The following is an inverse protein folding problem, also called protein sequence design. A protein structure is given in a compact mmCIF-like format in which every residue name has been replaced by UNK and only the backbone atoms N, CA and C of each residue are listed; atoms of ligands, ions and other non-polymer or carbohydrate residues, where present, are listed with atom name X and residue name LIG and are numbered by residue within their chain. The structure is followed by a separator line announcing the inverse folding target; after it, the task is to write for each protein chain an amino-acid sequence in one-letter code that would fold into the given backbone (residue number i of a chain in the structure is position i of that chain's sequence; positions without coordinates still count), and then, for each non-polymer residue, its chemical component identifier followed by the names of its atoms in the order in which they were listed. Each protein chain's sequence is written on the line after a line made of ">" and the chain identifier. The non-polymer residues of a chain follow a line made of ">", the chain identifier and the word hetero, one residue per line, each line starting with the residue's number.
data_IF_074949308869
#
_entry.id   IF_074949308869
#
_cell.length_a   1.000
_cell.length_b   1.000
_cell.length_c   1.000
_cell.angle_alpha   90.00
_cell.angle_beta   90.00
_cell.angle_gamma   90.00
#
_symmetry.space_group_name_H-M   'P 1'
#
loop_
_entity.id
_entity.type
_entity.pdbx_description
1 polymer ?
#
# COMPACT_ATOMS: atom_id res chain seq x y z
N UNK A 1 11.60 0.69 6.27
CA UNK A 1 10.50 0.24 5.69
C UNK A 1 11.15 -0.11 3.70
N UNK A 2 10.23 -1.29 3.19
CA UNK A 2 10.53 -2.16 2.01
C UNK A 2 9.28 -1.84 0.90
N UNK A 3 9.02 -1.24 -0.39
CA UNK A 3 7.90 -0.94 -0.72
C UNK A 3 7.78 -2.62 -2.10
N UNK A 4 7.17 -3.15 -2.03
CA UNK A 4 6.25 -4.67 -2.63
C UNK A 4 5.41 -4.77 -4.05
N UNK A 5 5.45 -4.58 -4.94
CA UNK A 5 4.49 -4.94 -5.68
C UNK A 5 4.07 -6.50 -6.15
N UNK A 6 3.40 -7.57 -5.42
CA UNK A 6 3.29 -8.50 -6.01
C UNK A 6 2.49 -8.94 -6.70
N UNK A 7 2.68 -9.84 -7.65
CA UNK A 7 1.39 -9.77 -8.93
C UNK A 7 0.38 -10.79 -8.45
N UNK A 8 -0.54 -11.05 -9.52
CA UNK A 8 -1.55 -11.75 -8.82
C UNK A 8 -1.26 -13.23 -9.40
N UNK A 9 -1.82 -14.25 -8.25
CA UNK A 9 -1.11 -15.46 -7.80
C UNK A 9 -2.64 -16.11 -7.23
N UNK A 10 -3.37 -17.15 -7.72
CA UNK A 10 -4.27 -18.20 -7.41
C UNK A 10 -5.71 -17.45 -7.33
N UNK A 11 -6.28 -16.24 -8.49
CA UNK A 11 -7.57 -15.63 -8.20
C UNK A 11 -7.04 -14.36 -6.94
N UNK A 12 -6.00 -14.37 -6.69
CA UNK A 12 -5.89 -12.80 -6.04
C UNK A 12 -5.30 -11.86 -7.06
N UNK A 13 -5.88 -10.44 -6.69
CA UNK A 13 -5.62 -9.34 -7.74
C UNK A 13 -3.85 -8.72 -7.05
N UNK A 14 -3.46 -7.88 -7.63
CA UNK A 14 -1.88 -7.24 -7.34
C UNK A 14 -2.05 -6.39 -5.78
N UNK A 15 -1.26 -6.95 -5.17
CA UNK A 15 -1.35 -6.48 -3.92
C UNK A 15 0.49 -5.67 -3.64
N UNK A 16 -0.16 -4.53 -3.21
CA UNK A 16 1.34 -3.41 -2.93
C UNK A 16 1.46 -3.73 -1.31
N UNK A 17 2.57 -3.92 -1.06
CA UNK A 17 3.18 -3.67 0.28
C UNK A 17 4.26 -2.80 0.90
N UNK A 18 3.82 -2.23 1.83
CA UNK A 18 4.82 -1.82 2.66
C UNK A 18 5.02 -2.46 3.85
N UNK A 19 6.64 -3.14 4.21
CA UNK A 19 7.09 -3.50 4.54
C UNK A 19 8.27 -3.07 6.01
N UNK A 20 8.62 -3.71 7.14
CA UNK A 20 9.86 -2.82 7.53
C UNK A 20 8.82 -1.36 8.12
N UNK A 21 7.81 -1.55 8.48
CA UNK A 21 7.29 -0.02 9.01
C UNK A 21 7.74 0.61 10.48
N UNK A 22 8.27 1.35 10.78
CA UNK A 22 8.84 1.78 11.83
C UNK A 22 7.31 2.55 12.77
N UNK A 23 7.57 2.57 13.90
CA UNK A 23 6.99 2.63 14.86
C UNK A 23 5.87 2.20 14.82
N UNK A 24 5.41 0.84 14.35
CA UNK A 24 4.02 -0.01 13.85
C UNK A 24 4.48 -1.14 15.03
N UNK A 25 4.95 -1.28 15.66
CA UNK A 25 4.86 -2.19 16.94
C UNK A 25 3.89 -1.43 18.24
N UNK A 26 3.44 -2.97 18.36
CA UNK A 26 1.94 -3.39 18.99
C UNK A 26 0.56 -2.92 18.42
N UNK A 27 0.79 -2.67 17.06
CA UNK A 27 -0.82 -2.76 15.81
C UNK A 27 -1.74 -3.58 15.94
N UNK A 28 -2.70 -2.94 15.73
CA UNK A 28 -4.20 -4.21 16.06
C UNK A 28 -5.07 -3.87 14.82
N UNK A 29 -5.14 -4.69 14.14
CA UNK A 29 -6.17 -4.55 12.79
C UNK A 29 -7.25 -3.77 13.12
N UNK A 30 -8.11 -3.87 14.17
CA UNK A 30 -9.29 -4.10 14.27
C UNK A 30 -9.24 -2.62 15.51
N UNK A 31 -8.64 -1.76 15.38
CA UNK A 31 -8.45 -1.01 16.32
C UNK A 31 -8.09 1.06 15.32
N UNK A 32 -8.58 1.77 16.03
CA UNK A 32 -8.07 2.55 15.38
C UNK A 32 -6.25 2.82 15.49
N UNK A 33 -5.78 2.81 14.25
CA UNK A 33 -4.31 2.55 14.54
C UNK A 33 -3.67 4.29 14.93
N UNK A 34 -4.50 5.13 14.70
CA UNK A 34 -3.99 6.69 15.56
C UNK A 34 -4.13 6.66 16.91
N UNK A 35 -5.11 6.23 17.66
CA UNK A 35 -5.12 6.03 19.19
C UNK A 35 -3.64 4.97 19.79
N UNK A 36 -3.29 4.20 18.97
CA UNK A 36 -2.58 3.03 19.58
C UNK A 36 -1.11 3.59 19.15
N UNK A 37 -0.69 3.77 18.20
CA UNK A 37 0.35 4.30 17.33
C UNK A 37 0.49 5.22 16.37
N UNK A 38 0.60 6.58 16.87
CA UNK A 38 0.07 7.83 16.20
C UNK A 38 1.14 8.42 15.33
N UNK A 39 2.58 7.56 15.43
CA UNK A 39 3.55 7.68 14.83
C UNK A 39 4.20 7.03 13.74
N UNK A 40 3.23 6.17 13.62
CA UNK A 40 3.30 4.60 12.99
C UNK A 40 3.56 5.49 11.11
N UNK A 41 4.56 4.25 10.71
CA UNK A 41 4.62 4.69 9.04
C UNK A 41 3.30 4.47 8.45
N UNK A 42 3.00 3.22 8.58
CA UNK A 42 1.63 3.10 8.32
C UNK A 42 0.47 3.91 7.59
N UNK A 43 0.05 5.07 8.71
CA UNK A 43 -0.72 5.94 8.61
C UNK A 43 -0.20 6.64 7.51
N UNK A 44 1.02 7.09 7.19
CA UNK A 44 1.57 7.76 6.14
C UNK A 44 1.74 7.59 4.83
N UNK A 45 1.61 5.92 4.48
CA UNK A 45 1.63 4.98 3.93
C UNK A 45 0.48 4.73 3.03
N UNK A 46 -0.33 4.57 3.96
CA UNK A 46 -1.85 4.54 3.63
C UNK A 46 -2.41 5.89 3.08
N UNK A 47 -2.12 7.16 4.05
CA UNK A 47 -3.06 8.33 3.13
C UNK A 47 -1.84 8.27 1.93
N UNK A 48 -0.95 8.17 1.38
CA UNK A 48 -0.37 8.29 0.18
C UNK A 48 -0.76 7.54 -0.75
N UNK A 49 -1.13 6.42 -0.72
CA UNK A 49 -2.07 5.33 -1.72
C UNK A 49 -3.09 5.71 -1.76
N UNK A 50 -3.89 6.01 -0.66
CA UNK A 50 -5.46 6.72 -1.18
C UNK A 50 -5.43 8.21 -1.77
N UNK A 51 -4.49 9.37 -1.84
CA UNK A 51 -4.39 10.29 -2.19
C UNK A 51 -3.63 10.34 -3.59
N UNK A 52 -2.84 9.23 -3.84
CA UNK A 52 -2.39 8.63 -5.37
C UNK A 52 -3.54 7.97 -5.96
N UNK A 53 -4.60 7.15 -5.81
CA UNK A 53 -5.53 6.26 -6.08
C UNK A 53 -6.47 6.96 -6.55
N UNK A 54 -7.32 8.17 -5.35
CA UNK A 54 -8.01 9.31 -5.61
C UNK A 54 -7.34 10.03 -7.07
N UNK A 55 -6.33 10.57 -7.44
CA UNK A 55 -5.86 11.12 -8.06
C UNK A 55 -5.67 10.45 -9.82
N UNK A 56 -5.39 9.27 -9.58
CA UNK A 56 -5.72 8.27 -10.96
C UNK A 56 -6.92 7.37 -10.87
N UNK A 57 -7.88 8.28 -10.05
CA UNK A 57 -8.98 7.66 -10.37
C UNK A 57 -9.67 6.12 -9.84
N UNK A 58 -8.47 5.52 -9.10
CA UNK A 58 -8.96 3.82 -8.44
C UNK A 58 -8.95 3.96 -7.40
N UNK A 59 -9.82 5.49 -6.24
CA UNK A 59 -9.73 5.11 -5.17
C UNK A 59 -10.69 3.57 -4.50
N UNK A 60 -11.46 3.91 -5.59
CA UNK A 60 -12.96 2.86 -4.93
C UNK A 60 -12.59 1.18 -5.19
N UNK A 61 -11.74 1.27 -5.89
CA UNK A 61 -11.14 -0.30 -6.13
C UNK A 61 -9.63 -0.56 -5.04
N UNK A 62 -9.20 0.10 -4.13
CA UNK A 62 -8.00 0.22 -3.51
C UNK A 62 -8.96 -0.58 -2.14
N UNK A 63 -8.37 -1.95 -1.80
CA UNK A 63 -8.50 -2.17 -0.41
C UNK A 63 -7.56 -2.45 0.54
N UNK A 64 -7.18 -2.45 1.80
CA UNK A 64 -6.45 -2.79 2.38
C UNK A 64 -6.60 -4.09 3.49
N UNK A 65 -5.99 -5.04 2.28
CA UNK A 65 -6.35 -6.38 2.49
C UNK A 65 -5.40 -6.94 3.78
N UNK A 66 -4.53 -6.67 3.84
CA UNK A 66 -3.28 -7.43 4.39
C UNK A 66 -2.86 -6.80 5.30
N UNK A 67 -3.27 -6.58 6.60
CA UNK A 67 -2.72 -5.92 7.94
C UNK A 67 -1.74 -7.01 9.18
N UNK A 68 -0.67 -6.67 9.93
CA UNK A 68 0.28 -7.22 10.20
C UNK A 68 0.75 -6.04 11.02
N UNK A 69 1.66 -6.54 12.36
CA UNK A 69 2.72 -5.63 12.81
C UNK A 69 3.50 -5.43 11.93
N UNK A 70 4.23 -4.29 11.62
CA UNK A 70 5.20 -4.20 10.68
C UNK A 70 5.19 -4.15 9.63
N UNK A 71 3.95 -4.47 8.79
CA UNK A 71 3.14 -4.53 7.60
C UNK A 71 1.87 -4.33 7.03
N UNK A 72 1.83 -3.94 6.18
CA UNK A 72 0.39 -3.36 5.58
C UNK A 72 0.33 -3.71 3.89
N UNK A 73 -0.73 -4.11 3.39
CA UNK A 73 -0.78 -4.41 2.01
C UNK A 73 -2.16 -3.99 1.55
N UNK A 74 -2.29 -3.49 0.58
CA UNK A 74 -3.52 -3.04 -0.28
C UNK A 74 -3.37 -3.79 -1.23
N UNK A 75 -4.90 -4.64 -1.88
CA UNK A 75 -5.36 -4.99 -3.32
C UNK A 75 -5.96 -3.83 -3.61
N UNK A 76 -5.47 -4.10 -5.26
CA UNK A 76 -6.52 -3.49 -6.59
C UNK A 76 -6.80 -4.41 -6.91
N UNK A 77 -8.25 -4.08 -6.74
CA UNK A 77 -9.96 -4.44 -7.58
C UNK A 77 -10.07 -4.06 -8.69
N UNK A 78 -8.57 -4.16 -9.98
CA UNK A 78 -8.92 -3.19 -11.22
C UNK A 78 -7.68 -4.13 -11.89
N UNK A 79 -8.18 -4.30 -13.31
CA UNK A 79 -6.66 -4.86 -13.94
C UNK A 79 -6.03 -3.49 -14.98
N UNK A 80 -6.34 -2.47 -14.31
CA UNK A 80 -5.68 -1.06 -14.99
C UNK A 80 -4.18 -0.95 -14.80
N UNK A 81 -3.83 -1.82 -15.06
CA UNK A 81 -1.65 -2.08 -15.11
C UNK A 81 -1.19 -0.96 -14.97
N UNK A 82 -1.50 0.40 -16.12
CA UNK A 82 -1.28 1.69 -15.81
C UNK A 82 -1.71 2.67 -14.96
N UNK A 83 -2.83 2.23 -14.09
CA UNK A 83 -3.02 3.19 -12.97
C UNK A 83 -2.39 2.64 -12.28
N UNK A 84 -2.76 1.36 -12.07
CA UNK A 84 -1.40 0.38 -10.72
C UNK A 84 0.06 1.21 -10.64
N UNK A 85 0.33 1.04 -12.33
CA UNK A 85 1.55 1.51 -11.82
C UNK A 85 1.81 3.23 -11.53
N UNK A 86 1.28 4.05 -11.86
CA UNK A 86 1.20 5.38 -11.63
C UNK A 86 1.46 5.71 -9.92
N UNK A 87 -0.25 4.57 -9.47
CA UNK A 87 -0.05 4.91 -8.02
C UNK A 87 1.03 4.36 -7.07
N UNK A 88 1.70 3.39 -7.33
CA UNK A 88 2.36 2.79 -6.24
C UNK A 88 3.61 3.69 -6.95
N UNK A 89 4.46 4.36 -8.43
CA UNK A 89 5.44 4.76 -8.21
C UNK A 89 5.28 6.18 -7.89
N UNK A 90 3.93 6.65 -7.92
CA UNK A 90 3.66 7.81 -6.96
C UNK A 90 4.00 8.09 -5.40
N UNK A 91 3.25 6.53 -4.72
CA UNK A 91 3.72 6.47 -3.08
C UNK A 91 4.78 6.15 -2.90
N UNK A 92 6.08 5.49 -3.87
CA UNK A 92 7.34 5.69 -3.90
C UNK A 92 8.17 7.25 -4.17
N UNK A 93 7.58 7.98 -4.43
CA UNK A 93 7.99 8.63 -4.79
C UNK A 93 8.23 10.01 -3.54
N UNK A 94 7.32 9.65 -3.09
CA UNK A 94 6.43 10.40 -2.03
C UNK A 94 7.55 10.27 -0.92
N UNK A 95 7.41 8.57 -0.38
CA UNK A 95 8.38 8.21 0.53
C UNK A 95 9.82 8.60 0.25
N UNK A 96 10.52 8.63 -0.59
CA UNK A 96 11.79 8.62 -1.56
C UNK A 96 12.61 7.53 -1.64
N UNK A 97 11.44 6.43 -1.71
CA UNK A 97 11.85 4.78 -2.10
C UNK A 97 11.58 4.03 -3.66
N UNK A 98 12.28 3.31 -3.68
CA UNK A 98 11.75 2.45 -5.28
C UNK A 98 10.76 1.25 -4.91
N UNK A 99 9.87 1.26 -6.09
CA UNK A 99 9.33 -0.20 -6.18
C UNK A 99 10.27 -0.64 -7.59
N UNK A 100 9.93 -2.01 -7.79
CA UNK A 100 10.00 -2.68 -8.83
C UNK A 100 8.54 -3.12 -9.52
N UNK A 101 8.19 -2.35 -10.74
CA UNK A 101 7.15 -2.23 -11.19
C UNK A 101 7.00 -2.72 -12.64
N UNK A 102 8.25 -3.93 -12.78
CA UNK A 102 8.56 -4.53 -13.89
C UNK A 102 7.49 -5.67 -14.38
N UNK A 103 6.87 -6.29 -13.52
CA UNK A 103 5.76 -7.31 -13.77
C UNK A 103 4.64 -6.56 -14.61
N UNK A 104 4.23 -5.10 -14.51
CA UNK A 104 2.98 -4.57 -15.01
C UNK A 104 3.18 -4.48 -16.20
N UNK A 105 4.51 -4.42 -17.54
CA UNK A 105 4.66 -4.34 -18.33
C UNK A 105 5.45 -3.01 -18.73
#
# INVERSE_FOLDING_TARGET
>A
MQLVLEPPHMGKNWIFFANDLANDKGFVAHEPCYHRIPDSERWTVNMYLREAAEEFGIKQFIFNQCQWEGSTGWEFWTDDKVKIKAVVEKVAERLGLTVDTTALG
#
